data_IF_068692953031
#
_entry.id   IF_068692953031
#
_cell.length_a   1.000
_cell.length_b   1.000
_cell.length_c   1.000
_cell.angle_alpha   90.00
_cell.angle_beta   90.00
_cell.angle_gamma   90.00
#
_symmetry.space_group_name_H-M   'P 1'
#
loop_
_entity.id
_entity.type
_entity.pdbx_description
1 polymer ?
#
# COMPACT_ATOMS: atom_id res chain seq x y z
N UNK A 1 9.06 9.14 -19.55
CA UNK A 1 9.01 7.86 -18.69
C UNK A 1 7.83 7.83 -18.39
N UNK A 2 7.23 6.68 -18.81
CA UNK A 2 5.71 5.94 -18.94
C UNK A 2 5.80 4.83 -17.67
N UNK A 3 4.66 5.45 -17.04
CA UNK A 3 4.52 4.92 -15.75
C UNK A 3 2.68 3.82 -15.88
N UNK A 4 2.69 2.77 -15.35
CA UNK A 4 1.44 2.22 -15.60
C UNK A 4 0.27 2.63 -14.92
N UNK A 5 -0.83 3.03 -16.02
CA UNK A 5 -2.90 3.27 -15.77
C UNK A 5 -3.18 1.88 -15.22
N UNK A 6 -3.43 2.65 -13.57
CA UNK A 6 -4.44 1.29 -13.15
C UNK A 6 -5.78 1.12 -13.81
N UNK A 7 -6.28 -0.01 -13.72
CA UNK A 7 -7.48 -0.42 -14.15
C UNK A 7 -8.89 -0.44 -13.11
N UNK A 8 -8.01 -0.72 -11.84
CA UNK A 8 -9.03 -0.86 -10.67
C UNK A 8 -8.76 -0.19 -9.11
N UNK A 9 -9.60 0.38 -8.57
CA UNK A 9 -9.53 0.75 -7.04
C UNK A 9 -9.55 2.26 -7.15
N UNK A 10 -9.37 3.07 -6.28
CA UNK A 10 -8.98 4.27 -6.32
C UNK A 10 -7.38 4.34 -6.20
N UNK A 11 -7.50 4.81 -6.71
CA UNK A 11 -5.86 4.95 -7.58
C UNK A 11 -5.22 5.96 -6.54
N UNK A 12 -4.60 5.54 -5.82
CA UNK A 12 -3.46 6.79 -4.76
C UNK A 12 -2.40 7.58 -5.88
N UNK A 13 -2.38 7.49 -7.04
CA UNK A 13 -1.81 7.58 -7.59
C UNK A 13 -1.26 9.10 -7.62
N UNK A 14 -1.91 10.54 -7.65
CA UNK A 14 -1.69 11.96 -7.29
C UNK A 14 -0.22 12.31 -6.15
N UNK A 15 -0.51 11.30 -5.11
CA UNK A 15 0.68 11.43 -4.63
C UNK A 15 1.98 11.03 -5.06
N UNK A 16 1.80 9.48 -5.74
CA UNK A 16 2.95 8.61 -6.21
C UNK A 16 3.60 8.97 -7.38
N UNK A 17 2.75 9.40 -8.41
CA UNK A 17 3.11 10.47 -9.23
C UNK A 17 3.59 11.76 -8.84
N UNK A 18 2.96 12.94 -8.00
CA UNK A 18 3.91 13.53 -7.57
C UNK A 18 4.99 13.46 -7.03
N UNK A 19 5.52 12.55 -6.52
CA UNK A 19 6.83 11.76 -5.82
C UNK A 19 7.27 11.54 -6.98
N UNK A 20 7.23 10.72 -7.73
CA UNK A 20 7.87 10.56 -8.98
C UNK A 20 8.38 11.64 -9.78
N UNK A 21 7.66 12.14 -9.98
CA UNK A 21 7.65 13.92 -10.71
C UNK A 21 8.29 15.00 -10.29
N UNK A 22 9.02 14.67 -8.83
CA UNK A 22 9.61 15.67 -7.55
C UNK A 22 11.15 14.91 -7.86
N UNK A 23 11.08 13.13 -7.64
CA UNK A 23 12.25 12.79 -7.70
C UNK A 23 13.02 13.03 -9.63
N UNK A 24 12.01 12.83 -10.37
CA UNK A 24 13.03 13.24 -11.62
C UNK A 24 13.34 14.98 -11.95
N UNK A 25 12.82 15.56 -11.29
CA UNK A 25 12.76 16.78 -11.03
C UNK A 25 14.44 17.05 -11.02
N UNK A 26 14.44 16.55 -9.61
CA UNK A 26 15.81 16.32 -8.81
C UNK A 26 16.88 15.61 -9.34
N UNK A 27 16.78 14.52 -10.24
CA UNK A 27 17.59 13.79 -10.58
C UNK A 27 18.74 14.41 -11.69
N UNK A 28 18.23 15.71 -12.38
CA UNK A 28 19.36 16.47 -12.96
C UNK A 28 19.18 16.09 -14.78
N UNK A 29 18.17 14.81 -15.46
CA UNK A 29 17.52 14.63 -16.37
C UNK A 29 16.67 15.30 -16.54
N UNK A 30 16.23 15.28 -18.40
CA UNK A 30 15.04 15.98 -18.77
C UNK A 30 14.30 14.49 -18.82
N UNK A 31 12.97 14.72 -17.74
CA UNK A 31 12.27 13.08 -17.96
C UNK A 31 10.63 13.78 -17.82
N UNK A 32 10.24 13.61 -18.76
CA UNK A 32 8.52 13.56 -18.78
C UNK A 32 7.45 12.28 -18.55
N UNK A 33 7.01 12.31 -17.49
CA UNK A 33 6.07 11.41 -17.18
C UNK A 33 4.60 11.17 -17.90
N UNK A 34 4.33 10.51 -18.42
CA UNK A 34 3.44 9.81 -18.95
C UNK A 34 2.84 8.79 -18.64
N UNK A 35 1.29 8.70 -18.36
CA UNK A 35 0.36 7.69 -18.31
C UNK A 35 0.64 6.69 -19.22
N UNK A 36 0.63 5.19 -19.14
CA UNK A 36 0.36 4.17 -20.42
C UNK A 36 -0.95 4.29 -20.94
N UNK A 37 -0.81 4.25 -22.40
CA UNK A 37 -1.91 4.10 -23.34
C UNK A 37 -3.23 3.42 -22.58
N UNK A 38 -2.76 2.28 -21.84
CA UNK A 38 -4.32 1.67 -21.67
C UNK A 38 -3.86 1.26 -20.17
N UNK A 39 -4.77 1.22 -19.03
CA UNK A 39 -4.92 0.68 -18.13
C UNK A 39 -4.44 -0.64 -18.15
N UNK A 40 -3.66 -1.25 -17.05
CA UNK A 40 -3.30 -2.17 -16.80
C UNK A 40 -3.13 -2.44 -15.30
N UNK A 41 -3.46 -4.13 -15.00
CA UNK A 41 -2.80 -4.86 -13.43
C UNK A 41 -1.22 -4.51 -13.18
N UNK A 42 -1.37 -4.85 -12.05
CA UNK A 42 0.20 -4.81 -11.67
C UNK A 42 0.97 -6.06 -11.96
N UNK A 43 0.11 -6.98 -12.35
CA UNK A 43 0.99 -8.48 -12.95
C UNK A 43 1.41 -8.14 -14.40
N UNK A 44 0.37 -7.35 -15.13
CA UNK A 44 0.95 -7.10 -16.46
C UNK A 44 2.20 -5.94 -16.49
N UNK A 45 2.12 -4.90 -15.74
CA UNK A 45 3.13 -3.91 -15.41
C UNK A 45 4.41 -4.67 -15.07
N UNK A 46 4.46 -5.36 -14.64
CA UNK A 46 5.81 -6.82 -13.56
C UNK A 46 6.46 -7.01 -15.05
N UNK A 47 5.25 -8.03 -15.64
CA UNK A 47 5.74 -8.83 -16.82
C UNK A 47 6.65 -7.87 -18.27
N UNK A 48 5.99 -6.65 -18.41
CA UNK A 48 6.38 -5.63 -19.37
C UNK A 48 7.60 -5.01 -18.92
N UNK A 49 7.63 -4.69 -17.75
CA UNK A 49 9.10 -4.31 -17.43
C UNK A 49 9.99 -5.50 -16.69
N UNK A 50 9.68 -6.37 -17.03
CA UNK A 50 10.76 -7.84 -16.68
C UNK A 50 11.30 -7.60 -18.50
N UNK A 51 10.26 -8.10 -19.65
CA UNK A 51 10.54 -7.64 -20.91
C UNK A 51 11.21 -6.35 -21.48
N UNK A 52 11.51 -5.16 -20.34
CA UNK A 52 12.11 -3.97 -20.93
C UNK A 52 11.29 -3.24 -22.13
N UNK A 53 10.21 -3.59 -21.83
CA UNK A 53 9.05 -2.98 -22.91
C UNK A 53 9.19 -1.58 -23.08
N UNK A 54 8.93 -1.02 -23.94
CA UNK A 54 9.50 0.70 -24.03
C UNK A 54 8.17 1.29 -23.97
N UNK A 55 7.26 0.79 -23.62
CA UNK A 55 5.65 1.40 -23.21
C UNK A 55 5.45 1.37 -21.71
N UNK A 56 6.24 0.57 -21.09
CA UNK A 56 6.67 1.05 -19.68
C UNK A 56 7.65 0.94 -19.04
N UNK A 57 8.18 2.01 -18.36
CA UNK A 57 9.96 2.06 -17.73
C UNK A 57 10.24 2.14 -16.36
N UNK A 58 8.60 2.53 -15.60
CA UNK A 58 8.67 2.53 -14.23
C UNK A 58 7.27 1.59 -13.55
N UNK A 59 7.45 1.03 -12.52
CA UNK A 59 5.84 0.81 -11.90
C UNK A 59 5.97 1.16 -10.21
N UNK A 60 5.28 0.82 -9.30
CA UNK A 60 5.23 0.47 -8.18
C UNK A 60 4.46 -0.56 -7.38
N UNK A 61 4.98 -1.11 -6.25
CA UNK A 61 4.61 -2.26 -5.66
C UNK A 61 4.75 -2.31 -4.24
N UNK A 62 4.36 -2.97 -3.82
CA UNK A 62 4.52 -4.10 -2.20
C UNK A 62 6.12 -5.03 -2.44
N UNK A 63 6.95 -4.24 -1.85
CA UNK A 63 8.47 -5.47 -2.51
C UNK A 63 8.27 -6.94 -1.74
N UNK A 64 8.36 -7.36 -2.40
CA UNK A 64 8.57 -9.27 -2.42
C UNK A 64 9.80 -9.50 -2.74
N UNK A 65 10.54 -10.74 -2.46
CA UNK A 65 11.59 -11.35 -3.05
C UNK A 65 11.50 -11.77 -4.14
N UNK A 66 10.12 -12.59 -4.82
CA UNK A 66 10.31 -13.02 -6.26
C UNK A 66 10.04 -11.36 -7.15
N UNK A 67 9.59 -10.13 -6.50
CA UNK A 67 9.93 -9.22 -7.04
C UNK A 67 10.99 -8.79 -7.61
N UNK A 68 11.93 -8.64 -6.80
CA UNK A 68 13.00 -8.10 -6.54
C UNK A 68 14.31 -8.58 -7.01
N UNK A 69 13.60 -9.90 -7.43
CA UNK A 69 14.59 -11.25 -8.50
C UNK A 69 14.74 -11.00 -9.64
N UNK A 70 13.40 -10.36 -10.11
CA UNK A 70 12.97 -9.81 -12.08
C UNK A 70 13.11 -8.53 -12.05
N UNK A 71 12.78 -7.42 -11.18
CA UNK A 71 12.99 -6.07 -11.19
C UNK A 71 14.46 -5.35 -10.30
N UNK A 72 14.40 -4.59 -10.46
CA UNK A 72 15.29 -3.37 -9.67
C UNK A 72 14.36 -2.76 -9.03
N UNK A 73 14.91 -2.47 -7.44
CA UNK A 73 13.74 -1.75 -6.56
C UNK A 73 14.69 -0.41 -6.15
N UNK A 74 14.00 0.75 -5.97
CA UNK A 74 14.66 1.83 -5.69
C UNK A 74 14.15 2.07 -4.08
N UNK A 75 15.02 1.23 -2.90
CA UNK A 75 14.84 0.75 -1.55
C UNK A 75 14.38 2.53 -0.99
N UNK A 76 13.73 3.16 -1.42
CA UNK A 76 13.47 4.21 -0.58
C UNK A 76 11.74 4.26 -0.69
N UNK A 77 11.12 3.73 0.99
CA UNK A 77 9.73 3.46 0.84
C UNK A 77 8.55 4.77 0.61
N UNK A 78 8.19 4.62 -0.22
CA UNK A 78 7.64 6.11 -1.18
C UNK A 78 6.32 6.20 -0.70
N UNK A 79 5.93 5.10 0.86
CA UNK A 79 4.34 5.75 1.78
C UNK A 79 5.21 5.23 3.10
N UNK A 80 6.34 5.54 3.15
CA UNK A 80 7.05 5.72 4.67
C UNK A 80 6.56 4.50 5.37
N UNK A 81 6.71 3.31 5.00
CA UNK A 81 5.53 2.51 5.34
C UNK A 81 4.27 1.96 5.78
N UNK A 82 3.37 2.99 5.38
CA UNK A 82 2.34 3.22 5.99
C UNK A 82 1.19 2.14 5.27
N UNK A 83 1.76 2.08 4.04
CA UNK A 83 0.89 0.53 3.14
C UNK A 83 1.26 -0.58 4.54
N UNK A 84 2.06 -0.85 5.32
CA UNK A 84 1.92 -1.64 6.61
C UNK A 84 0.67 -1.28 7.98
N UNK A 85 0.39 -0.36 8.06
CA UNK A 85 -0.73 -0.03 8.19
C UNK A 85 -2.14 0.00 8.24
N UNK A 86 -2.63 -0.82 8.67
CA UNK A 86 -4.37 -1.17 8.64
C UNK A 86 -5.42 -1.02 9.38
N UNK A 87 -6.04 -0.21 9.48
CA UNK A 87 -7.67 -0.71 10.18
C UNK A 87 -8.34 -1.19 9.33
N UNK A 88 -9.28 -1.89 10.35
CA UNK A 88 -10.69 -2.53 10.66
C UNK A 88 -11.88 -2.27 9.44
N UNK A 89 -11.96 -2.17 8.65
CA UNK A 89 -13.12 -2.11 8.28
C UNK A 89 -14.17 -3.16 8.20
N UNK A 90 -15.40 -2.97 9.30
CA UNK A 90 -15.89 -4.23 10.04
C UNK A 90 -17.53 -3.47 9.56
N UNK A 91 -18.66 -4.13 9.78
CA UNK A 91 -20.53 -3.93 9.58
C UNK A 91 -20.66 -3.00 10.92
N UNK A 92 -21.29 -1.92 10.27
CA UNK A 92 -21.70 -1.07 11.51
C UNK A 92 -22.86 -1.81 12.22
N UNK A 93 -23.25 -2.79 11.89
CA UNK A 93 -24.39 -3.37 12.96
C UNK A 93 -23.01 -4.04 14.28
N UNK A 94 -22.01 -4.37 13.53
CA UNK A 94 -20.74 -4.83 14.34
C UNK A 94 -19.17 -3.94 14.86
N UNK A 95 -19.89 -2.67 14.83
CA UNK A 95 -18.54 -1.81 14.75
C UNK A 95 -17.46 -1.99 16.61
N UNK A 96 -18.71 -2.34 17.09
CA UNK A 96 -17.43 -2.64 18.44
C UNK A 96 -17.09 -4.04 18.20
N UNK A 97 -16.85 -5.19 17.28
CA UNK A 97 -16.59 -6.36 17.08
C UNK A 97 -15.31 -6.59 17.61
N UNK A 98 -14.74 -5.75 17.69
CA UNK A 98 -13.24 -5.43 18.08
C UNK A 98 -12.40 -5.02 19.32
N UNK A 99 -13.45 -4.76 20.35
CA UNK A 99 -13.53 -3.39 21.16
C UNK A 99 -12.72 -4.00 22.51
N UNK A 100 -12.93 -5.44 22.48
CA UNK A 100 -11.92 -6.35 23.29
C UNK A 100 -10.71 -7.47 22.94
N UNK A 101 -10.27 -6.94 21.58
CA UNK A 101 -9.55 -7.39 21.19
C UNK A 101 -8.29 -7.00 21.48
N UNK A 102 -6.86 -7.99 22.31
CA UNK A 102 -5.75 -7.16 22.28
C UNK A 102 -4.47 -8.07 22.11
N UNK A 103 -4.63 -8.85 21.56
CA UNK A 103 -3.83 -9.67 21.14
C UNK A 103 -4.58 -10.38 19.34
N UNK A 104 -3.10 -10.94 19.14
CA UNK A 104 -3.05 -12.21 17.57
C UNK A 104 -4.35 -13.02 17.71
N UNK A 105 -4.02 -13.41 18.95
CA UNK A 105 -5.23 -14.68 19.72
C UNK A 105 -6.63 -14.32 19.49
N UNK A 106 -7.24 -13.10 19.79
CA UNK A 106 -8.23 -12.74 19.57
C UNK A 106 -8.71 -12.36 18.32
N UNK A 107 -7.87 -12.37 17.77
CA UNK A 107 -8.06 -12.04 16.27
C UNK A 107 -8.49 -12.91 15.51
N UNK A 108 -8.00 -13.83 15.72
CA UNK A 108 -8.21 -15.77 15.23
C UNK A 108 -9.26 -16.19 15.22
N UNK A 109 -10.06 -15.82 16.24
CA UNK A 109 -11.33 -16.30 16.11
C UNK A 109 -12.77 -15.51 15.12
N UNK A 110 -11.70 -14.61 14.56
CA UNK A 110 -13.02 -13.65 13.69
C UNK A 110 -12.00 -14.11 11.97
N UNK A 111 -13.18 -13.82 11.05
CA UNK A 111 -13.02 -14.33 9.88
C UNK A 111 -12.69 -12.64 9.45
N UNK A 112 -11.01 -13.10 8.45
CA UNK A 112 -10.63 -11.57 7.55
C UNK A 112 -11.66 -11.55 5.93
N UNK A 113 -11.29 -10.51 5.24
CA UNK A 113 -11.98 -10.40 3.96
C UNK A 113 -10.44 -9.75 3.51
N UNK A 114 -10.10 -11.00 2.10
CA UNK A 114 -9.14 -9.78 1.48
C UNK A 114 -9.20 -9.98 -0.36
N UNK A 115 -8.50 -9.35 -1.03
CA UNK A 115 -8.20 -9.96 -2.32
C UNK A 115 -7.54 -11.20 -2.74
N UNK A 116 -7.66 -12.25 -3.45
CA UNK A 116 -7.18 -13.00 -3.52
C UNK A 116 -5.70 -12.64 -4.11
N UNK A 117 -5.30 -12.07 -4.92
CA UNK A 117 -3.60 -11.82 -5.47
C UNK A 117 -3.31 -10.70 -4.73
N UNK A 118 -3.94 -9.72 -3.57
CA UNK A 118 -2.91 -9.23 -2.71
C UNK A 118 -2.22 -9.79 -1.84
N UNK A 119 -0.98 -8.89 -1.84
CA UNK A 119 0.25 -8.88 -1.11
C UNK A 119 -0.41 -9.29 0.36
N UNK A 120 -1.46 -8.63 1.27
CA UNK A 120 -1.75 -9.29 2.15
C UNK A 120 -2.05 -10.44 2.70
N UNK A 121 -2.88 -11.03 2.12
CA UNK A 121 -3.55 -12.20 2.02
C UNK A 121 -2.49 -13.81 2.20
N UNK A 122 -1.51 -14.02 2.20
CA UNK A 122 -0.25 -14.36 2.56
C UNK A 122 0.20 -14.01 3.72
N UNK A 123 0.17 -12.67 3.76
CA UNK A 123 0.74 -12.16 5.66
C UNK A 123 -0.39 -12.84 6.42
N UNK A 124 -1.35 -12.10 6.28
CA UNK A 124 -2.68 -12.37 7.22
C UNK A 124 -2.78 -13.70 7.48
N UNK A 125 -2.70 -15.17 6.79
CA UNK A 125 -2.77 -16.13 6.91
C UNK A 125 -1.28 -17.01 7.33
N UNK A 126 0.13 -16.35 7.25
CA UNK A 126 0.82 -16.91 7.99
C UNK A 126 0.80 -16.10 9.36
N UNK A 127 -0.03 -15.34 9.71
CA UNK A 127 -0.25 -15.18 11.14
C UNK A 127 -1.36 -16.09 12.07
N UNK A 128 -1.54 -17.07 11.02
CA UNK A 128 -2.92 -17.48 11.84
C UNK A 128 -4.22 -16.73 11.52
N UNK A 129 -4.34 -16.01 10.71
CA UNK A 129 -5.42 -15.28 10.23
C UNK A 129 -6.70 -16.10 9.35
N UNK A 130 -7.43 -16.27 9.54
CA UNK A 130 -8.63 -16.99 8.56
C UNK A 130 -9.07 -16.16 7.90
N UNK A 131 -8.85 -16.03 6.33
CA UNK A 131 -8.95 -15.22 5.16
C UNK A 131 -9.68 -15.95 4.16
N UNK A 132 -10.95 -15.25 3.62
CA UNK A 132 -12.16 -15.21 3.06
C UNK A 132 -11.35 -14.87 1.72
N UNK A 133 -11.40 -14.77 0.96
CA UNK A 133 -11.28 -14.52 -0.61
C UNK A 133 -11.75 -13.90 -1.45
N UNK A 134 -11.87 -13.00 -2.20
CA UNK A 134 -12.71 -12.55 -3.74
C UNK A 134 -11.65 -12.38 -4.53
N UNK A 135 -11.58 -12.31 -5.84
CA UNK A 135 -11.04 -11.58 -7.27
C UNK A 135 -11.64 -10.51 -7.55
N UNK A 136 -12.89 -10.27 -6.99
CA UNK A 136 -13.58 -9.00 -7.14
C UNK A 136 -13.22 -8.14 -6.00
N UNK A 137 -13.11 -6.96 -6.47
CA UNK A 137 -12.88 -6.28 -4.94
C UNK A 137 -14.41 -5.35 -4.12
N UNK A 138 -15.04 -5.12 -5.40
CA UNK A 138 -16.39 -4.34 -4.97
C UNK A 138 -17.14 -5.21 -3.83
N UNK A 139 -16.91 -6.47 -4.40
CA UNK A 139 -17.72 -7.99 -3.71
C UNK A 139 -17.07 -8.31 -1.97
N UNK A 140 -16.32 -7.72 -2.05
CA UNK A 140 -15.40 -7.98 -0.92
C UNK A 140 -16.14 -6.79 0.40
N UNK A 141 -16.37 -5.50 -0.15
CA UNK A 141 -17.35 -4.71 0.99
C UNK A 141 -18.92 -5.24 0.89
N UNK A 142 -19.52 -5.65 -0.01
CA UNK A 142 -20.98 -6.68 -0.17
C UNK A 142 -20.67 -8.08 1.00
N UNK A 143 -19.80 -8.65 0.63
CA UNK A 143 -19.55 -9.18 2.02
C UNK A 143 -19.29 -9.09 3.06
N UNK A 144 -18.70 -7.88 3.21
CA UNK A 144 -18.51 -7.58 4.65
C UNK A 144 -19.96 -6.96 5.24
N UNK A 145 -20.60 -6.55 4.54
CA UNK A 145 -21.64 -5.68 4.90
C UNK A 145 -22.98 -7.45 5.12
N UNK A 146 -22.55 -8.03 4.63
CA UNK A 146 -23.50 -9.08 4.26
C UNK A 146 -23.46 -10.20 5.62
N UNK A 147 -22.07 -9.85 5.99
CA UNK A 147 -21.30 -10.91 7.21
C UNK A 147 -21.00 -12.25 6.71
N UNK A 148 -20.18 -12.07 5.71
CA UNK A 148 -19.38 -13.55 5.25
C UNK A 148 -18.26 -13.53 5.90
N UNK A 149 -17.51 -12.49 6.45
CA UNK A 149 -16.74 -12.01 7.37
C UNK A 149 -16.51 -11.19 8.26
N UNK A 150 -15.73 -10.49 9.09
CA UNK A 150 -16.18 -9.77 10.09
C UNK A 150 -15.10 -8.72 9.59
N UNK A 151 -13.68 -8.96 9.06
CA UNK A 151 -13.40 -7.77 9.40
C UNK A 151 -12.33 -7.49 8.18
N UNK A 152 -12.30 -6.30 7.62
CA UNK A 152 -11.98 -6.41 6.41
C UNK A 152 -10.23 -5.13 6.78
N UNK A 153 -9.22 -5.77 6.52
CA UNK A 153 -8.00 -4.66 6.89
C UNK A 153 -7.75 -3.89 5.86
N UNK A 154 -8.04 -2.52 5.38
CA UNK A 154 -8.15 -1.52 4.82
C UNK A 154 -6.72 -0.57 4.76
N UNK A 155 -5.90 -0.05 3.82
CA UNK A 155 -4.75 0.68 4.42
C UNK A 155 -5.45 2.25 4.52
N UNK A 156 -4.58 2.74 5.99
CA UNK A 156 -4.62 4.45 6.15
C UNK A 156 -4.77 5.47 4.95
N UNK A 157 -4.00 4.97 3.95
CA UNK A 157 -3.75 5.46 2.78
C UNK A 157 -5.19 6.07 1.63
N UNK A 158 -6.15 5.03 1.71
CA UNK A 158 -6.93 4.84 0.87
C UNK A 158 -8.59 4.49 1.74
N UNK A 159 -8.36 4.15 3.07
CA UNK A 159 -9.88 3.82 4.02
C UNK A 159 -11.14 4.52 3.91
N UNK A 160 -10.37 5.85 4.26
CA UNK A 160 -12.40 7.19 4.43
C UNK A 160 -12.24 6.75 3.05
N UNK A 161 -11.73 6.97 1.56
CA UNK A 161 -12.71 6.84 0.42
C UNK A 161 -13.04 5.73 -0.09
N UNK A 162 -12.93 4.65 0.58
CA UNK A 162 -13.32 3.16 0.30
C UNK A 162 -14.78 3.15 1.14
N UNK A 163 -14.78 3.73 2.66
CA UNK A 163 -15.53 3.61 3.26
C UNK A 163 -16.87 4.94 2.44
N UNK A 164 -16.52 5.80 1.86
CA UNK A 164 -17.44 6.98 1.16
C UNK A 164 -18.03 6.56 0.36
N UNK A 165 -17.56 5.47 -0.66
CA UNK A 165 -18.12 4.79 -2.00
C UNK A 165 -18.60 3.40 -2.03
N UNK A 166 -18.41 2.87 -0.61
CA UNK A 166 -19.20 1.61 0.08
C UNK A 166 -20.50 2.23 0.69
N UNK A 167 -21.04 3.41 1.50
CA UNK A 167 -22.00 4.01 1.38
C UNK A 167 -22.74 4.69 0.09
N UNK A 168 -22.04 5.03 -0.72
CA UNK A 168 -22.67 5.52 -1.81
C UNK A 168 -23.42 4.72 -2.72
N UNK A 169 -22.89 2.96 -2.37
CA UNK A 169 -23.66 1.97 -2.69
C UNK A 169 -24.17 1.54 -1.83
N UNK A 170 -24.80 2.43 -0.80
CA UNK A 170 -25.95 1.30 0.01
C UNK A 170 -25.25 0.29 1.23
N UNK A 171 -23.98 0.42 1.10
CA UNK A 171 -23.33 -0.44 2.08
C UNK A 171 -23.32 0.15 3.46
N UNK A 172 -23.98 -0.42 4.95
CA UNK A 172 -23.96 -0.51 6.33
C UNK A 172 -21.96 -0.79 6.60
N UNK A 173 -20.97 -0.16 6.25
CA UNK A 173 -19.99 -0.22 7.11
C UNK A 173 -19.13 0.64 7.90
N UNK A 174 -18.61 0.50 8.95
CA UNK A 174 -17.86 1.36 9.55
C UNK A 174 -16.42 1.36 9.81
N UNK A 175 -15.45 2.25 10.05
CA UNK A 175 -14.22 2.35 10.23
C UNK A 175 -13.95 1.90 12.03
N UNK A 176 -13.42 0.50 12.32
CA UNK A 176 -13.24 0.34 13.50
C UNK A 176 -12.15 1.33 14.44
N UNK A 177 -12.82 1.44 15.57
CA UNK A 177 -12.27 2.92 16.40
C UNK A 177 -11.33 2.03 17.49
N UNK A 178 -10.99 0.69 17.89
CA UNK A 178 -10.39 0.35 18.42
C UNK A 178 -9.05 -0.45 18.43
N UNK A 179 -8.52 -0.53 17.22
CA UNK A 179 -7.74 -1.66 16.93
C UNK A 179 -6.93 -1.53 15.31
N UNK A 180 -5.51 -1.15 15.38
CA UNK A 180 -4.53 -0.79 13.90
C UNK A 180 -3.83 -2.09 14.01
N UNK A 181 -4.12 -2.73 12.74
CA UNK A 181 -2.51 -4.25 12.16
C UNK A 181 -1.93 -3.46 12.00
N UNK A 182 -0.19 -3.88 12.40
CA UNK A 182 0.50 -3.30 11.68
C UNK A 182 1.52 -4.68 11.56
N UNK A 183 2.41 -4.60 10.38
CA UNK A 183 2.86 -5.69 9.76
C UNK A 183 4.25 -5.08 9.03
N UNK A 184 5.72 -5.07 9.28
CA UNK A 184 6.56 -4.37 8.26
C UNK A 184 6.48 -4.37 6.85
N UNK A 185 5.98 -3.66 6.32
CA UNK A 185 6.04 -3.45 5.03
C UNK A 185 6.52 -2.29 4.01
N UNK A 186 7.46 -2.00 2.78
CA UNK A 186 7.73 -1.84 2.09
C UNK A 186 7.46 -1.69 0.71
N UNK A 187 6.89 -0.15 0.01
CA UNK A 187 6.29 -0.34 -1.42
C UNK A 187 7.36 0.57 -1.77
N UNK A 188 8.11 0.34 -3.08
CA UNK A 188 9.01 1.50 -3.78
C UNK A 188 8.56 1.45 -5.30
N UNK A 189 9.41 2.12 -5.66
CA UNK A 189 9.42 1.86 -7.37
C UNK A 189 10.57 1.22 -8.12
N UNK A 190 10.08 0.40 -9.12
CA UNK A 190 10.70 -0.25 -9.73
C UNK A 190 10.80 -0.10 -11.08
N UNK A 191 12.18 -0.74 -11.75
CA UNK A 191 12.59 -0.21 -13.45
C UNK A 191 13.02 -1.64 -13.28
N UNK A 192 13.14 -2.10 -15.36
CA UNK A 192 13.68 -2.83 -15.37
C UNK A 192 14.87 -3.21 -15.24
N UNK A 193 15.55 -4.77 -14.99
CA UNK A 193 17.28 -4.62 -14.51
C UNK A 193 17.71 -4.32 -15.59
N UNK A 194 17.79 -4.43 -16.77
CA UNK A 194 18.44 -3.58 -18.03
C UNK A 194 18.78 -2.24 -18.13
N UNK A 195 17.76 -1.63 -16.88
CA UNK A 195 17.96 0.11 -16.93
C UNK A 195 18.12 0.70 -15.41
N UNK A 196 19.64 0.58 -15.26
CA UNK A 196 19.97 0.68 -13.80
C UNK A 196 20.30 2.32 -13.72
N UNK A 197 20.07 2.67 -15.13
CA UNK A 197 19.88 4.54 -15.67
C UNK A 197 19.09 4.89 -14.75
N UNK A 198 18.09 4.07 -14.67
CA UNK A 198 16.87 4.74 -14.46
C UNK A 198 16.20 5.09 -13.16
N UNK A 199 16.89 3.75 -12.48
CA UNK A 199 17.09 3.21 -10.97
C UNK A 199 17.71 4.50 -10.35
N UNK A 200 18.93 4.56 -11.14
CA UNK A 200 20.01 5.94 -10.36
C UNK A 200 19.04 6.97 -10.27
N UNK A 201 18.43 7.50 -11.44
CA UNK A 201 18.11 8.79 -11.48
C UNK A 201 17.13 9.01 -10.20
N UNK A 202 16.31 7.95 -10.65
CA UNK A 202 14.97 7.98 -9.18
C UNK A 202 15.48 8.17 -7.78
N UNK A 203 16.67 6.94 -7.93
CA UNK A 203 17.27 6.95 -6.41
C UNK A 203 18.13 8.61 -6.08
N UNK A 204 18.95 8.91 -6.41
CA UNK A 204 19.25 10.22 -6.94
C UNK A 204 18.37 11.32 -6.20
N UNK A 205 17.35 11.62 -7.37
CA UNK A 205 16.40 12.17 -7.02
C UNK A 205 15.51 12.29 -5.98
N UNK A 206 15.34 10.78 -5.41
CA UNK A 206 14.63 10.53 -4.02
C UNK A 206 15.46 10.73 -2.94
N UNK A 207 16.92 10.86 -2.60
CA UNK A 207 17.69 11.19 -1.78
C UNK A 207 17.86 12.19 -1.63
N UNK A 208 18.09 13.67 -2.84
CA UNK A 208 17.93 14.87 -2.65
C UNK A 208 16.46 15.44 -2.40
N UNK A 209 15.49 14.82 -2.52
CA UNK A 209 14.07 15.40 -1.75
C UNK A 209 14.27 15.30 -0.41
N UNK A 210 14.58 14.05 -0.03
CA UNK A 210 14.81 13.65 1.64
C UNK A 210 16.05 14.86 1.70
N UNK A 211 16.99 14.83 1.95
CA UNK A 211 18.10 15.80 1.85
C UNK A 211 17.01 17.50 2.10
N UNK A 212 16.73 17.47 1.58
CA UNK A 212 15.69 18.76 1.06
C UNK A 212 14.55 19.39 2.05
N UNK A 213 14.32 18.18 2.95
CA UNK A 213 12.66 17.94 3.09
C UNK A 213 11.83 18.13 1.95
N UNK A 214 11.81 17.64 0.89
CA UNK A 214 10.48 18.12 0.04
C UNK A 214 9.46 16.58 -0.02
N UNK A 215 10.34 15.44 0.20
CA UNK A 215 9.77 14.79 0.15
C UNK A 215 8.34 14.21 1.54
N UNK A 216 9.11 14.87 2.56
CA UNK A 216 8.08 14.73 3.55
C UNK A 216 7.18 16.33 3.58
N UNK A 217 7.74 17.36 3.27
CA UNK A 217 6.22 18.09 3.07
C UNK A 217 5.43 17.55 1.87
N UNK A 218 5.90 16.69 0.79
CA UNK A 218 4.94 15.79 -0.28
C UNK A 218 4.02 15.30 0.48
N UNK A 219 4.23 13.94 1.23
CA UNK A 219 3.80 13.16 2.11
C UNK A 219 3.04 13.75 3.38
N UNK A 220 3.64 15.30 3.76
CA UNK A 220 2.69 15.64 4.84
C UNK A 220 1.08 16.10 4.05
N UNK A 221 1.61 16.75 2.94
CA UNK A 221 0.47 17.21 2.08
C UNK A 221 -0.95 16.67 2.12
N UNK A 222 -0.49 15.08 1.41
CA UNK A 222 -1.25 13.89 1.02
C UNK A 222 -1.99 13.20 2.26
N UNK A 223 -0.93 13.00 3.91
CA UNK A 223 -1.63 11.96 4.54
C UNK A 223 -1.64 12.64 5.63
N UNK A 224 -1.23 13.69 6.41
CA UNK A 224 -1.19 14.20 7.75
C UNK A 224 -2.30 14.66 8.27
N UNK A 225 -3.69 15.16 7.41
CA UNK A 225 -4.99 15.08 7.77
C UNK A 225 -5.51 14.01 8.13
N UNK A 226 -5.56 13.26 7.14
CA UNK A 226 -6.10 11.65 7.14
C UNK A 226 -5.13 10.76 8.44
N UNK A 227 -4.04 10.96 8.44
CA UNK A 227 -3.96 9.76 9.74
C UNK A 227 -4.11 11.01 10.68
N UNK A 228 -4.30 11.99 11.27
CA UNK A 228 -4.85 12.78 12.21
C UNK A 228 -6.04 12.25 12.30
N UNK A 229 -6.67 12.02 11.38
CA UNK A 229 -8.11 11.51 11.39
C UNK A 229 -8.21 10.20 12.31
N UNK A 230 -7.47 9.12 11.52
CA UNK A 230 -7.27 7.61 12.02
C UNK A 230 -6.98 7.69 13.14
N UNK A 231 -6.26 8.77 14.10
CA UNK A 231 -5.52 8.44 15.56
C UNK A 231 -4.92 7.22 16.09
N UNK A 232 -3.92 6.96 14.90
CA UNK A 232 -3.54 5.63 14.85
C UNK A 232 -3.35 5.52 16.79
N UNK A 233 -1.92 6.40 17.02
CA UNK A 233 -1.68 6.54 18.49
C UNK A 233 -3.11 6.18 19.50
N UNK A 234 -4.09 5.97 19.20
CA UNK A 234 -5.14 6.03 20.07
C UNK A 234 -5.62 4.32 19.92
N UNK A 235 -5.23 3.73 18.81
CA UNK A 235 -5.58 2.72 18.84
C UNK A 235 -4.58 1.49 19.20
N UNK A 236 -5.11 -0.04 19.90
CA UNK A 236 -4.38 -0.81 20.27
C UNK A 236 -3.68 -1.69 19.01
N UNK A 237 -2.37 -1.50 19.02
CA UNK A 237 -1.45 -1.63 17.88
C UNK A 237 -1.77 -3.58 17.90
N UNK A 238 -1.96 -3.89 16.98
CA UNK A 238 -1.72 -5.67 17.21
C UNK A 238 -0.89 -5.80 15.99
N UNK A 239 0.87 -6.17 16.60
CA UNK A 239 1.86 -6.51 15.65
C UNK A 239 1.40 -7.84 14.53
N UNK A 240 1.78 -8.15 13.41
CA UNK A 240 1.59 -8.98 12.39
C UNK A 240 3.21 -9.41 12.40
N UNK A 241 3.68 -10.39 11.59
CA UNK A 241 5.62 -11.03 10.55
C UNK A 241 4.69 -10.80 9.52
N UNK A 242 5.25 -10.31 8.36
CA UNK A 242 5.44 -10.61 7.45
C UNK A 242 6.68 -11.43 6.85
N UNK A 243 6.58 -12.71 6.74
CA UNK A 243 7.71 -13.01 6.56
C UNK A 243 8.19 -13.10 4.74
N UNK A 244 7.26 -12.42 4.19
CA UNK A 244 7.25 -12.15 2.72
C UNK A 244 8.49 -10.76 2.40
N UNK A 245 8.71 -10.25 3.41
CA UNK A 245 9.71 -8.98 3.41
C UNK A 245 10.69 -8.79 2.72
N UNK A 246 11.41 -9.02 1.71
CA UNK A 246 12.84 -9.10 1.54
C UNK A 246 13.73 -8.12 2.39
N UNK A 247 14.86 -9.53 2.75
CA UNK A 247 15.84 -8.83 3.99
C UNK A 247 16.59 -8.01 3.53
N UNK A 248 16.83 -7.02 2.52
CA UNK A 248 17.52 -5.75 2.08
C UNK A 248 16.95 -4.56 2.20
N UNK A 249 15.67 -4.64 3.22
CA UNK A 249 14.37 -3.39 3.48
C UNK A 249 15.54 -2.26 4.14
N UNK A 250 15.11 -1.18 4.24
CA UNK A 250 16.45 -0.09 5.12
C UNK A 250 15.38 0.27 6.43
N UNK A 251 15.63 -0.70 7.20
CA UNK A 251 15.14 -0.44 8.09
C UNK A 251 15.43 0.27 9.47
N UNK A 252 17.42 0.25 9.03
CA UNK A 252 17.79 1.15 9.89
C UNK A 252 18.28 2.56 9.50
N UNK A 253 17.40 2.99 7.98
CA UNK A 253 17.00 4.46 8.36
C UNK A 253 15.75 4.84 8.62
N UNK A 254 15.49 5.02 9.91
CA UNK A 254 14.34 5.25 10.73
C UNK A 254 13.90 6.34 10.23
N UNK A 255 14.33 7.70 9.31
CA UNK A 255 13.66 8.41 9.01
C UNK A 255 12.69 8.23 7.98
N UNK A 256 13.37 7.09 7.15
CA UNK A 256 11.99 6.71 5.96
C UNK A 256 10.85 5.97 6.14
N UNK A 257 10.68 6.03 7.90
CA UNK A 257 9.37 5.06 8.45
C UNK A 257 9.01 5.60 9.03
N UNK A 258 7.20 6.02 8.67
CA UNK A 258 6.24 6.58 9.61
C UNK A 258 6.04 6.01 10.87
N UNK A 259 6.05 6.68 12.19
CA UNK A 259 5.94 6.28 13.22
C UNK A 259 4.93 7.10 14.06
N UNK A 260 3.58 6.41 14.23
CA UNK A 260 2.94 7.29 14.76
C UNK A 260 2.77 8.09 16.17
#
# INVERSE_FOLDING_TARGET
>A
MIYPRHSEGRNPEPYVVELLQLALARSGGDYRLEPSAQPMPQSRAQLRLEQDDPGLQVMWAQSRDDLEETLLPIRIPIYRGLIGWRIPLVSAANKDILASARTLDDLRRLRFGQRQDWADTPILRANGLEVKTSQNYESLFRMLDAGRFEVFPREVVVIDGELEDASRAGLHLAIDQHVALHYPAAFYFFVSRQRPDLAEAIRQGLEKAIADGSFERLFERHFKTRLGKLALRQRRIIELKNPYLPGKTPFQREALWYRP
#
